data_IF_629898351308
#
_entry.id   IF_629898351308
#
_cell.length_a   1.000
_cell.length_b   1.000
_cell.length_c   1.000
_cell.angle_alpha   90.00
_cell.angle_beta   90.00
_cell.angle_gamma   90.00
#
_symmetry.space_group_name_H-M   'P 1'
#
loop_
_entity.id
_entity.type
_entity.pdbx_description
1 polymer ?
#
# COMPACT_ATOMS: atom_id res chain seq x y z
N UNK A 1 28.26 -13.02 9.37
CA UNK A 1 26.73 -13.65 8.90
C UNK A 1 26.18 -11.96 8.53
N UNK A 2 25.21 -12.95 6.97
CA UNK A 2 24.84 -12.05 6.49
C UNK A 2 22.80 -11.93 6.95
N UNK A 3 22.71 -10.94 7.64
CA UNK A 3 21.66 -11.46 8.50
C UNK A 3 20.33 -10.59 7.47
N UNK A 4 19.36 -11.53 7.97
CA UNK A 4 17.98 -11.17 7.13
C UNK A 4 17.49 -9.75 8.30
N UNK A 5 17.00 -8.38 7.79
CA UNK A 5 16.78 -7.34 8.01
C UNK A 5 15.25 -6.96 8.18
N UNK A 6 14.49 -6.82 9.58
CA UNK A 6 13.41 -6.16 8.77
C UNK A 6 13.05 -4.70 9.82
N UNK A 7 12.66 -4.42 9.04
CA UNK A 7 12.72 -2.29 8.97
C UNK A 7 11.19 -2.14 9.10
N UNK A 8 10.95 -0.95 10.03
CA UNK A 8 9.36 -0.39 9.61
C UNK A 8 9.59 0.84 10.00
N UNK A 9 9.12 1.64 8.61
CA UNK A 9 9.46 3.04 8.44
C UNK A 9 8.11 4.29 8.77
N UNK A 10 7.58 4.84 9.59
CA UNK A 10 6.96 5.87 9.87
C UNK A 10 6.80 7.09 9.19
N UNK A 11 6.17 7.60 8.24
CA UNK A 11 6.39 8.45 7.88
C UNK A 11 5.38 10.10 8.27
N UNK A 12 5.48 11.00 9.00
CA UNK A 12 4.63 11.53 9.65
C UNK A 12 3.75 12.37 8.40
N UNK A 13 2.26 12.66 8.48
CA UNK A 13 1.11 13.30 7.43
C UNK A 13 0.84 14.13 8.37
N UNK A 14 0.04 15.33 7.19
CA UNK A 14 -0.33 16.31 8.13
C UNK A 14 0.40 17.52 7.71
N UNK A 15 0.77 18.82 7.96
CA UNK A 15 1.02 20.09 7.38
C UNK A 15 -0.04 20.33 6.23
N UNK A 16 0.75 20.44 5.13
CA UNK A 16 0.99 20.65 3.82
C UNK A 16 -0.01 19.52 3.17
N UNK A 17 0.36 18.30 3.59
CA UNK A 17 -0.91 17.19 2.68
C UNK A 17 -2.45 17.10 3.50
N UNK A 18 -2.51 18.24 4.39
CA UNK A 18 -3.84 18.07 5.24
C UNK A 18 -4.58 19.05 3.81
N UNK A 19 -3.99 20.29 3.56
CA UNK A 19 -4.08 21.73 3.26
C UNK A 19 -4.66 20.85 1.68
N UNK A 20 -4.46 19.31 1.02
CA UNK A 20 -5.26 19.14 -0.24
C UNK A 20 -6.23 18.50 -0.11
N UNK A 21 -6.80 18.51 -0.76
CA UNK A 21 -8.21 17.90 -0.69
C UNK A 21 -7.85 16.37 -1.35
N UNK A 22 -8.44 15.62 -0.90
CA UNK A 22 -8.22 13.95 -1.50
C UNK A 22 -8.17 13.94 -3.28
N UNK A 23 -9.65 14.39 -3.60
CA UNK A 23 -9.62 14.31 -4.80
C UNK A 23 -9.27 15.54 -5.75
N UNK A 24 -8.00 16.04 -5.26
CA UNK A 24 -7.00 17.79 -6.12
C UNK A 24 -6.08 16.43 -6.99
N UNK A 25 -5.90 15.17 -6.81
CA UNK A 25 -5.23 14.36 -7.66
C UNK A 25 -5.32 12.80 -7.67
N UNK A 26 -4.69 12.22 -8.48
CA UNK A 26 -5.14 10.70 -8.40
C UNK A 26 -5.28 9.89 -6.55
N UNK A 27 -3.68 10.33 -6.11
CA UNK A 27 -3.69 10.57 -4.63
C UNK A 27 -4.60 11.12 -3.22
N UNK A 28 -4.83 9.86 -2.93
CA UNK A 28 -6.24 10.47 -1.84
C UNK A 28 -6.16 10.42 -0.32
N UNK A 29 -4.50 10.21 -0.02
CA UNK A 29 -4.11 10.17 1.53
C UNK A 29 -3.72 11.64 1.82
N UNK A 30 -4.84 12.37 2.48
CA UNK A 30 -4.80 13.43 2.69
C UNK A 30 -5.38 13.84 4.61
N UNK A 31 -6.04 14.69 4.71
CA UNK A 31 -6.27 15.10 5.87
C UNK A 31 -6.89 13.64 6.62
N UNK A 32 -6.47 13.78 7.92
CA UNK A 32 -6.65 12.32 8.67
C UNK A 32 -5.96 11.55 8.80
N UNK A 33 -5.00 11.40 7.73
CA UNK A 33 -4.10 10.32 7.90
C UNK A 33 -3.02 11.19 8.95
N UNK A 34 -2.64 10.02 9.99
CA UNK A 34 -1.81 10.67 10.86
C UNK A 34 -0.11 10.54 10.35
N UNK A 35 0.13 9.12 9.68
CA UNK A 35 1.60 8.63 8.93
C UNK A 35 1.44 8.03 8.27
N UNK A 36 2.19 7.60 7.04
CA UNK A 36 2.28 6.30 6.70
C UNK A 36 3.24 5.87 6.96
N UNK A 37 3.12 4.06 7.18
CA UNK A 37 3.59 3.00 7.76
C UNK A 37 4.21 2.42 6.21
N UNK A 38 5.51 1.90 6.46
CA UNK A 38 6.41 1.27 5.43
C UNK A 38 6.98 -0.27 5.99
N UNK A 39 6.12 -1.06 5.87
CA UNK A 39 6.97 -2.69 6.21
C UNK A 39 8.04 -3.22 5.19
N UNK A 40 9.23 -3.25 5.61
CA UNK A 40 10.78 -3.67 4.47
C UNK A 40 10.83 -5.15 5.35
N UNK A 41 11.00 -5.90 4.41
CA UNK A 41 12.17 -7.10 4.83
C UNK A 41 13.44 -7.28 3.44
N UNK A 42 14.79 -6.81 3.90
CA UNK A 42 15.97 -7.03 3.11
C UNK A 42 16.29 -8.24 3.75
N UNK A 43 16.96 -8.79 2.78
CA UNK A 43 17.91 -9.97 2.96
C UNK A 43 18.89 -10.69 1.91
N UNK A 44 19.75 -11.18 1.76
CA UNK A 44 20.89 -11.61 0.97
C UNK A 44 20.52 -13.11 0.39
N UNK A 45 20.43 -14.62 1.35
CA UNK A 45 20.05 -15.26 0.94
C UNK A 45 18.87 -15.56 -0.09
N UNK A 46 18.98 -15.70 -1.04
CA UNK A 46 18.30 -15.82 -2.50
C UNK A 46 17.89 -17.33 -2.72
N UNK A 47 18.06 -17.81 -2.10
CA UNK A 47 17.19 -19.39 -1.82
C UNK A 47 15.52 -19.40 -1.98
N UNK A 48 15.04 -20.01 -2.51
CA UNK A 48 13.32 -20.61 -2.61
C UNK A 48 13.04 -20.45 -1.22
N UNK A 49 13.96 -20.97 -0.22
CA UNK A 49 13.54 -21.09 1.22
C UNK A 49 13.64 -19.94 2.27
N UNK A 50 14.59 -19.12 1.98
CA UNK A 50 14.60 -18.18 2.54
C UNK A 50 13.58 -16.93 2.15
N UNK A 51 13.59 -16.93 0.66
CA UNK A 51 12.67 -15.92 -0.07
C UNK A 51 10.64 -16.38 0.57
N UNK A 52 10.74 -17.61 0.79
CA UNK A 52 9.17 -17.78 0.79
C UNK A 52 8.90 -17.37 2.37
N UNK A 53 9.74 -17.74 3.02
CA UNK A 53 9.99 -17.39 4.80
C UNK A 53 10.14 -15.67 5.35
N UNK A 54 10.63 -15.20 4.19
CA UNK A 54 11.11 -14.03 4.27
C UNK A 54 9.83 -12.70 3.66
N UNK A 55 8.55 -13.09 2.96
CA UNK A 55 7.83 -12.89 2.93
C UNK A 55 6.59 -13.16 3.53
N UNK A 56 6.85 -14.22 4.47
CA UNK A 56 5.65 -14.86 4.93
C UNK A 56 5.97 -14.08 6.45
N UNK A 57 6.82 -13.60 6.66
CA UNK A 57 7.57 -12.78 7.94
C UNK A 57 6.61 -11.53 7.81
N UNK A 58 6.95 -10.81 6.39
CA UNK A 58 6.48 -9.62 5.97
C UNK A 58 5.15 -9.65 6.08
N UNK A 59 4.19 -10.34 5.29
CA UNK A 59 2.51 -10.98 5.94
C UNK A 59 1.96 -11.11 7.20
N UNK A 60 3.22 -11.77 7.91
CA UNK A 60 2.60 -11.74 9.60
C UNK A 60 2.86 -10.49 10.30
N UNK A 61 3.83 -9.75 9.82
CA UNK A 61 3.57 -8.32 10.46
C UNK A 61 2.77 -7.07 9.49
N UNK A 62 2.30 -7.51 8.73
CA UNK A 62 1.31 -6.60 8.14
C UNK A 62 -0.17 -6.77 8.57
N UNK A 63 -0.44 -8.46 8.42
CA UNK A 63 -1.73 -9.02 9.53
C UNK A 63 -1.49 -8.36 11.27
N UNK A 64 -0.98 -8.64 11.69
CA UNK A 64 -0.68 -7.98 12.73
C UNK A 64 -1.12 -6.46 13.09
N UNK A 65 -0.95 -5.99 11.97
CA UNK A 65 -1.15 -4.25 12.23
C UNK A 65 -2.81 -4.16 11.46
N UNK A 66 -3.47 -4.97 11.23
CA UNK A 66 -4.58 -4.88 10.50
C UNK A 66 -6.16 -3.72 11.86
N UNK A 67 -6.04 -4.68 12.59
CA UNK A 67 -7.32 -3.81 14.01
C UNK A 67 -6.41 -2.28 14.02
N UNK A 68 -4.89 -1.82 13.77
CA UNK A 68 -5.02 -0.53 13.91
C UNK A 68 -4.08 0.47 12.91
N UNK A 69 -4.62 0.41 11.68
CA UNK A 69 -4.53 0.46 10.15
C UNK A 69 -5.79 1.33 10.30
N UNK A 70 -5.63 1.82 9.00
CA UNK A 70 -6.92 2.22 8.28
C UNK A 70 -7.79 0.85 7.72
N UNK A 71 -9.14 1.31 7.43
CA UNK A 71 -10.14 0.20 7.49
C UNK A 71 -11.32 0.94 6.15
N UNK A 72 -11.72 -0.07 5.24
CA UNK A 72 -12.86 0.19 4.40
C UNK A 72 -12.77 1.72 4.02
N UNK A 73 -11.47 1.20 2.91
CA UNK A 73 -10.34 0.42 2.98
C UNK A 73 -9.29 0.57 3.34
N UNK A 74 -8.44 -0.67 3.26
CA UNK A 74 -7.08 -0.64 4.36
C UNK A 74 -6.05 0.38 2.86
N UNK A 75 -6.11 1.89 3.26
CA UNK A 75 -5.50 2.24 2.56
C UNK A 75 -3.91 1.52 1.96
N UNK A 76 -3.69 2.05 0.57
CA UNK A 76 -2.33 1.80 0.19
C UNK A 76 -1.60 2.68 -0.55
N UNK A 77 -0.09 2.45 -0.48
CA UNK A 77 0.67 3.24 -1.28
C UNK A 77 0.64 3.13 -2.56
N UNK A 78 0.16 3.89 -3.89
CA UNK A 78 0.59 3.18 -5.31
C UNK A 78 2.17 2.95 -5.72
N UNK A 79 3.34 3.71 -5.10
CA UNK A 79 4.53 3.53 -5.46
C UNK A 79 5.28 2.79 -4.52
N UNK A 80 4.74 2.33 -3.61
CA UNK A 80 5.28 0.87 -2.78
C UNK A 80 4.18 -0.28 -3.63
N UNK A 81 4.43 -1.03 -4.78
CA UNK A 81 3.98 -1.78 -5.50
C UNK A 81 3.75 -2.89 -4.86
N UNK A 82 2.66 -3.74 -4.37
CA UNK A 82 2.39 -4.57 -3.49
C UNK A 82 1.21 -5.41 -4.37
N UNK A 83 1.65 -7.06 -4.70
CA UNK A 83 0.69 -7.25 -5.81
C UNK A 83 -0.49 -8.67 -4.92
N UNK A 84 0.17 -8.29 -3.19
CA UNK A 84 -0.99 -9.43 -1.98
C UNK A 84 -2.23 -8.68 -1.79
N UNK A 85 -1.46 -7.01 -2.23
CA UNK A 85 -2.98 -6.04 -2.33
C UNK A 85 -4.50 -6.74 -3.23
N UNK A 86 -3.84 -6.99 -4.55
CA UNK A 86 -5.09 -7.74 -5.42
C UNK A 86 -4.12 -7.57 -6.91
N UNK A 87 -4.82 -8.16 -7.81
CA UNK A 87 -4.52 -8.00 -9.24
C UNK A 87 -5.79 -8.10 -9.89
N UNK A 88 -5.82 -7.87 -11.51
CA UNK A 88 -7.15 -7.58 -12.21
C UNK A 88 -7.03 -8.51 -13.04
N UNK A 89 -6.24 -9.88 -13.01
CA UNK A 89 -6.21 -11.34 -13.15
C UNK A 89 -7.90 -11.85 -13.18
N UNK A 90 -8.88 -11.60 -12.26
CA UNK A 90 -9.67 -11.84 -12.47
C UNK A 90 -11.06 -10.98 -12.99
N UNK A 91 -10.42 -10.27 -13.31
CA UNK A 91 -11.16 -8.99 -14.10
C UNK A 91 -12.11 -8.08 -12.69
N UNK A 92 -11.58 -7.95 -11.69
CA UNK A 92 -11.89 -7.29 -10.50
C UNK A 92 -10.62 -6.10 -10.03
N UNK A 93 -11.55 -4.98 -10.01
CA UNK A 93 -10.41 -3.45 -10.10
C UNK A 93 -10.44 -3.62 -8.48
N UNK A 94 -11.43 -4.10 -7.68
CA UNK A 94 -11.47 -3.90 -6.01
C UNK A 94 -10.29 -3.02 -5.28
N UNK A 95 -9.14 -3.87 -5.38
CA UNK A 95 -8.03 -3.47 -5.19
C UNK A 95 -7.63 -1.97 -5.56
N UNK A 96 -8.62 -1.45 -6.59
CA UNK A 96 -7.99 0.04 -6.95
C UNK A 96 -8.70 1.15 -5.70
N UNK A 97 -9.38 0.70 -4.77
CA UNK A 97 -10.00 1.24 -3.70
C UNK A 97 -8.91 1.53 -2.64
N UNK A 98 -8.21 0.16 -2.27
CA UNK A 98 -7.13 0.75 -1.36
C UNK A 98 -6.08 1.65 -1.34
N UNK A 99 -5.58 2.08 -3.12
CA UNK A 99 -4.73 2.79 -3.71
C UNK A 99 -5.75 4.47 -3.87
N UNK A 100 -7.05 4.53 -4.11
CA UNK A 100 -7.23 6.06 -4.75
C UNK A 100 -8.57 6.02 -3.89
N UNK A 101 -8.90 5.55 -3.30
CA UNK A 101 -10.51 5.22 -2.48
C UNK A 101 -11.46 5.63 -3.45
N UNK A 102 -12.09 7.36 -3.05
CA UNK A 102 -13.38 7.35 -3.98
C UNK A 102 -13.22 8.22 -5.46
N UNK A 103 -11.63 7.77 -5.82
CA UNK A 103 -11.07 8.70 -6.92
C UNK A 103 -10.74 7.76 -7.90
N UNK A 104 -11.31 6.51 -7.33
CA UNK A 104 -11.24 5.21 -8.39
C UNK A 104 -12.26 5.32 -9.95
N UNK A 105 -13.39 6.13 -9.49
CA UNK A 105 -14.37 6.20 -11.00
C UNK A 105 -13.81 6.59 -11.63
N UNK A 106 -13.28 8.20 -11.16
CA UNK A 106 -12.59 9.31 -12.06
C UNK A 106 -11.55 8.81 -12.71
N UNK A 107 -10.82 8.08 -12.44
CA UNK A 107 -9.74 7.23 -13.07
C UNK A 107 -9.98 6.34 -14.11
N UNK A 108 -11.28 4.99 -13.85
CA UNK A 108 -11.67 4.57 -14.91
C UNK A 108 -11.78 5.32 -16.12
N UNK A 109 -12.99 6.18 -15.74
CA UNK A 109 -13.36 7.11 -17.05
C UNK A 109 -12.22 7.67 -17.59
N UNK A 110 -11.81 8.31 -17.25
CA UNK A 110 -10.61 9.00 -18.08
C UNK A 110 -9.55 8.01 -18.90
N UNK A 111 -8.96 6.30 -18.39
CA UNK A 111 -8.65 5.36 -18.84
C UNK A 111 -9.23 5.36 -19.72
N UNK A 112 -10.49 4.55 -19.88
CA UNK A 112 -11.65 4.15 -20.98
C UNK A 112 -11.93 5.73 -22.28
N UNK A 113 -11.32 6.32 -21.96
CA UNK A 113 -11.35 7.92 -23.09
C UNK A 113 -9.90 7.42 -23.67
N UNK A 114 -9.01 7.37 -22.90
CA UNK A 114 -7.45 7.55 -23.41
C UNK A 114 -7.04 6.05 -23.91
N UNK A 115 -7.17 4.89 -23.37
CA UNK A 115 -7.07 3.41 -23.75
C UNK A 115 -7.73 2.37 -23.22
#
# INVERSE_FOLDING_TARGET
DVGVFMLMQWNPYGGRMSEIPENATAFPHRAGNLFKMQYITIWQDDSGEATRTNIKATRDLYDTFTPFVSRNPREAFLNYRDIDIGTNSDGSLDFALDFFKGNVKRLLQVKAKVD
#
